data_IF_078403152584
#
_entry.id   IF_078403152584
#
_cell.length_a   1.000
_cell.length_b   1.000
_cell.length_c   1.000
_cell.angle_alpha   90.00
_cell.angle_beta   90.00
_cell.angle_gamma   90.00
#
_symmetry.space_group_name_H-M   'P 1'
#
loop_
_entity.id
_entity.type
_entity.pdbx_description
1 polymer ?
#
# COMPACT_ATOMS: atom_id res chain seq x y z
N UNK A 1 -16.93 20.35 -21.11
CA UNK A 1 -17.19 19.14 -19.91
C UNK A 1 -16.41 18.71 -19.59
N UNK A 2 -15.22 19.19 -18.92
CA UNK A 2 -13.98 18.69 -18.48
C UNK A 2 -13.70 18.44 -17.21
N UNK A 3 -14.39 19.28 -15.66
CA UNK A 3 -14.18 19.83 -14.53
C UNK A 3 -14.55 18.33 -13.67
N UNK A 4 -14.83 17.32 -13.78
CA UNK A 4 -15.86 16.52 -13.11
C UNK A 4 -14.75 15.21 -13.31
N UNK A 5 -14.39 14.57 -14.09
CA UNK A 5 -13.12 13.59 -14.28
C UNK A 5 -12.05 13.99 -13.36
N UNK A 6 -11.37 15.16 -13.38
CA UNK A 6 -10.29 15.69 -12.25
C UNK A 6 -10.47 15.13 -11.13
N UNK A 7 -11.53 15.24 -10.36
CA UNK A 7 -11.76 15.28 -8.79
C UNK A 7 -11.67 14.16 -8.43
N UNK A 8 -12.08 12.68 -9.77
CA UNK A 8 -12.16 11.15 -9.08
C UNK A 8 -10.57 11.03 -8.89
N UNK A 9 -10.15 11.47 -10.38
CA UNK A 9 -8.39 11.55 -9.78
C UNK A 9 -7.77 12.03 -8.47
N UNK A 10 -7.78 12.80 -8.51
CA UNK A 10 -7.25 13.43 -7.08
C UNK A 10 -7.31 12.56 -5.86
N UNK A 11 -8.44 12.29 -5.62
CA UNK A 11 -9.13 11.40 -4.72
C UNK A 11 -8.43 10.19 -4.48
N UNK A 12 -8.07 9.53 -5.38
CA UNK A 12 -7.73 8.44 -5.82
C UNK A 12 -6.22 8.35 -5.78
N UNK A 13 -5.39 9.80 -6.20
CA UNK A 13 -3.82 9.60 -6.23
C UNK A 13 -3.75 10.03 -4.47
N UNK A 14 -4.39 11.34 -3.96
CA UNK A 14 -4.11 11.11 -2.78
C UNK A 14 -4.49 9.61 -1.77
N UNK A 15 -5.23 8.73 -2.24
CA UNK A 15 -5.05 7.62 -1.52
C UNK A 15 -3.72 7.14 -1.94
N UNK A 16 -3.22 6.62 -3.01
CA UNK A 16 -2.76 6.17 -3.77
C UNK A 16 -0.99 6.39 -2.67
N UNK A 17 -1.06 7.89 -2.40
CA UNK A 17 0.42 8.21 -2.22
C UNK A 17 0.41 8.13 -0.27
N UNK A 18 -0.62 7.88 -0.22
CA UNK A 18 -1.12 6.99 1.76
C UNK A 18 -0.52 5.92 1.91
N UNK A 19 -0.98 5.34 0.88
CA UNK A 19 -1.09 3.71 0.85
C UNK A 19 0.20 2.72 0.01
N UNK A 20 1.10 3.88 -0.79
CA UNK A 20 2.25 3.37 -1.60
C UNK A 20 3.40 2.64 -0.65
N UNK A 21 3.74 1.38 -0.79
CA UNK A 21 4.86 0.58 -0.19
C UNK A 21 5.84 1.68 0.06
N UNK A 22 6.12 2.38 -0.05
CA UNK A 22 7.31 3.72 0.37
C UNK A 22 8.22 3.25 -1.16
N UNK A 23 9.78 2.59 -0.65
CA UNK A 23 10.48 2.01 -2.17
C UNK A 23 10.30 1.26 -2.60
N UNK A 24 9.58 -0.01 -2.16
CA UNK A 24 9.25 -0.99 -3.26
C UNK A 24 8.02 -0.53 -4.60
N UNK A 25 7.77 0.71 -4.64
CA UNK A 25 6.84 1.01 -5.61
C UNK A 25 6.07 0.03 -5.79
N UNK A 26 5.03 0.20 -7.49
CA UNK A 26 3.91 -0.69 -7.82
C UNK A 26 4.27 -2.10 -7.57
N UNK A 27 5.43 -2.37 -7.84
CA UNK A 27 6.16 -4.09 -8.32
C UNK A 27 6.01 -4.74 -6.91
N UNK A 28 7.01 -3.58 -5.65
CA UNK A 28 6.96 -4.50 -4.33
C UNK A 28 5.31 -4.47 -3.84
N UNK A 29 4.48 -3.17 -4.66
CA UNK A 29 3.08 -3.52 -4.10
C UNK A 29 2.47 -4.98 -4.62
N UNK A 30 2.13 -5.10 -5.66
CA UNK A 30 2.17 -6.45 -5.98
C UNK A 30 2.64 -7.62 -5.67
N UNK A 31 3.42 -8.10 -5.36
CA UNK A 31 4.47 -9.19 -5.26
C UNK A 31 3.95 -9.41 -3.49
N UNK A 32 3.84 -8.08 -2.84
CA UNK A 32 3.25 -8.17 -1.23
C UNK A 32 1.79 -8.60 -1.23
N UNK A 33 0.83 -7.52 -2.21
CA UNK A 33 -0.30 -8.17 -2.31
C UNK A 33 -0.53 -9.48 -2.42
N UNK A 34 0.15 -10.16 -3.76
CA UNK A 34 0.09 -11.39 -4.10
C UNK A 34 0.10 -12.71 -3.15
N UNK A 35 1.61 -12.21 -2.32
CA UNK A 35 2.26 -13.19 -0.94
C UNK A 35 1.07 -12.79 0.30
N UNK A 36 0.51 -11.78 0.41
CA UNK A 36 -0.61 -11.62 1.55
C UNK A 36 -2.05 -12.58 1.00
N UNK A 37 -2.08 -12.38 0.16
CA UNK A 37 -3.38 -12.95 -0.68
C UNK A 37 -3.49 -14.62 -0.32
N UNK A 38 -2.28 -15.64 -0.55
CA UNK A 38 -1.49 -16.38 -0.58
C UNK A 38 -1.67 -17.31 1.08
N UNK A 39 -1.00 -16.28 1.77
CA UNK A 39 -1.30 -16.22 3.57
C UNK A 39 -2.42 -16.33 4.16
N UNK A 40 -3.26 -15.12 3.82
CA UNK A 40 -4.31 -14.79 4.61
C UNK A 40 -5.50 -15.15 3.29
N UNK A 41 -6.28 -16.10 2.58
CA UNK A 41 -7.12 -16.33 1.53
C UNK A 41 -8.27 -15.86 2.31
N UNK A 42 -9.09 -15.62 1.52
CA UNK A 42 -10.57 -14.72 2.45
C UNK A 42 -11.20 -16.10 2.84
N UNK A 43 -11.31 -17.24 3.19
CA UNK A 43 -11.54 -18.12 3.79
C UNK A 43 -10.71 -18.79 4.99
N UNK A 44 -10.02 -17.43 4.96
CA UNK A 44 -9.43 -17.34 6.41
C UNK A 44 -9.09 -16.50 7.80
N UNK A 45 -10.08 -15.72 6.72
CA UNK A 45 -10.12 -14.11 7.39
C UNK A 45 -11.80 -13.79 8.12
N UNK A 46 -11.65 -13.70 9.33
CA UNK A 46 -13.23 -13.70 9.66
C UNK A 46 -13.54 -12.31 9.36
N UNK A 47 -14.80 -12.25 8.24
CA UNK A 47 -15.83 -10.69 7.71
C UNK A 47 -15.70 -9.93 8.82
N UNK A 48 -16.25 -10.26 10.29
CA UNK A 48 -16.40 -9.64 11.24
C UNK A 48 -16.08 -9.17 12.00
N UNK A 49 -14.42 -9.12 11.59
CA UNK A 49 -13.12 -8.74 12.51
C UNK A 49 -12.61 -7.94 11.47
N UNK A 50 -13.03 -7.52 10.29
CA UNK A 50 -12.19 -6.44 9.23
C UNK A 50 -13.71 -5.25 8.81
N UNK A 51 -15.15 -5.61 9.33
CA UNK A 51 -16.16 -4.67 9.09
C UNK A 51 -15.68 -3.35 9.35
N UNK A 52 -15.92 -2.42 8.86
CA UNK A 52 -16.27 -2.42 7.72
C UNK A 52 -16.42 -2.48 6.09
N UNK A 53 -15.43 -2.99 6.36
CA UNK A 53 -13.94 -3.13 5.24
C UNK A 53 -14.13 -4.41 4.30
N UNK A 54 -14.53 -4.32 3.32
CA UNK A 54 -14.38 -5.38 2.07
C UNK A 54 -12.85 -6.09 2.97
N UNK A 55 -12.76 -7.27 2.33
CA UNK A 55 -11.45 -8.16 2.19
C UNK A 55 -10.84 -7.58 1.38
N UNK A 56 -11.12 -6.91 -0.06
CA UNK A 56 -10.08 -6.42 -0.44
C UNK A 56 -9.79 -5.33 -0.27
N UNK A 57 -10.44 -4.01 -0.02
CA UNK A 57 -10.24 -2.83 0.96
C UNK A 57 -8.93 -3.59 1.83
N UNK A 58 -8.90 -4.13 2.91
CA UNK A 58 -8.64 -4.88 4.41
C UNK A 58 -7.07 -5.12 4.01
N UNK A 59 -6.71 -5.88 2.61
CA UNK A 59 -5.90 -6.08 2.26
C UNK A 59 -4.91 -5.12 0.88
N UNK A 60 -5.57 -4.35 0.63
CA UNK A 60 -4.64 -3.00 -0.02
C UNK A 60 -4.68 -2.53 0.72
N UNK A 61 -5.79 -2.10 1.75
CA UNK A 61 -5.67 -0.43 2.46
C UNK A 61 -5.05 -0.55 4.21
N UNK A 62 -4.63 -1.67 4.47
CA UNK A 62 -4.22 -2.32 5.83
C UNK A 62 -2.99 -3.23 5.93
N UNK A 63 -3.24 -4.39 4.92
CA UNK A 63 -1.85 -5.57 5.38
C UNK A 63 -0.83 -5.09 4.13
N UNK A 64 -1.15 -4.66 3.03
CA UNK A 64 -0.03 -4.16 2.38
C UNK A 64 0.75 -2.91 2.68
N UNK A 65 0.08 -1.65 3.13
CA UNK A 65 1.28 -0.58 4.04
C UNK A 65 1.47 -1.50 5.42
N UNK A 66 1.24 -2.13 5.92
CA UNK A 66 1.94 -2.98 7.26
C UNK A 66 3.12 -3.82 6.90
N UNK A 67 2.78 -4.50 5.98
CA UNK A 67 3.96 -5.45 5.24
C UNK A 67 5.14 -4.35 4.75
N UNK A 68 4.36 -3.56 4.49
CA UNK A 68 6.08 -2.43 3.34
C UNK A 68 6.78 -1.49 4.68
N UNK A 69 5.76 -2.04 5.78
CA UNK A 69 6.21 -0.63 6.95
C UNK A 69 7.34 -1.77 7.87
N UNK A 70 6.62 -2.84 7.77
CA UNK A 70 7.89 -4.13 8.59
C UNK A 70 8.85 -4.42 8.01
N UNK A 71 8.87 -4.55 6.41
CA UNK A 71 9.99 -5.20 5.68
C UNK A 71 10.63 -3.66 5.75
N UNK A 72 10.34 -2.66 6.05
CA UNK A 72 11.03 -1.36 6.17
C UNK A 72 12.20 -1.63 7.24
N UNK A 73 11.15 -1.64 8.30
CA UNK A 73 11.82 -1.78 9.32
C UNK A 73 12.98 -3.13 9.97
N UNK A 74 12.91 -4.18 9.26
CA UNK A 74 14.01 -5.37 8.95
C UNK A 74 14.92 -4.59 8.42
N UNK A 75 14.80 -3.99 7.02
CA UNK A 75 15.73 -3.95 5.86
C UNK A 75 16.68 -2.68 6.46
N UNK A 76 16.09 -1.96 7.26
CA UNK A 76 17.08 -0.92 7.53
C UNK A 76 17.50 -0.80 9.14
N UNK A 77 17.13 -2.11 10.14
CA UNK A 77 16.94 -1.86 11.37
C UNK A 77 16.50 -0.63 12.39
N UNK A 78 15.44 0.22 11.70
CA UNK A 78 14.66 1.22 12.33
C UNK A 78 13.77 0.51 13.23
N UNK A 79 13.28 1.64 13.75
CA UNK A 79 12.26 1.53 15.11
C UNK A 79 10.71 2.23 14.25
N UNK A 80 9.66 1.55 14.90
CA UNK A 80 8.40 1.96 13.81
C UNK A 80 8.15 3.08 13.67
N UNK A 81 8.97 4.04 14.16
CA UNK A 81 8.25 5.63 13.30
C UNK A 81 9.51 6.02 12.32
N UNK A 82 10.83 5.66 12.30
CA UNK A 82 11.82 5.52 11.27
C UNK A 82 11.31 5.58 9.89
N UNK A 83 10.78 4.26 10.76
CA UNK A 83 10.41 3.27 9.45
C UNK A 83 9.37 4.45 8.28
N UNK A 84 8.32 4.47 9.11
CA UNK A 84 7.14 5.12 8.84
C UNK A 84 7.69 6.56 7.63
N UNK A 85 8.69 7.26 8.24
CA UNK A 85 9.02 8.51 7.95
C UNK A 85 9.76 8.15 6.45
N UNK A 86 10.53 6.96 7.06
CA UNK A 86 11.43 6.28 5.56
C UNK A 86 10.47 5.88 4.67
N UNK A 87 9.29 5.38 4.84
CA UNK A 87 8.44 4.59 3.84
C UNK A 87 7.58 5.89 3.45
N UNK A 88 7.23 7.26 3.90
CA UNK A 88 6.47 8.18 3.35
C UNK A 88 7.78 9.17 2.47
N UNK A 89 9.18 9.50 2.58
CA UNK A 89 9.78 9.99 2.20
C UNK A 89 9.74 9.51 0.98
N UNK A 90 10.33 7.97 0.63
CA UNK A 90 10.02 7.32 -0.13
C UNK A 90 9.30 7.22 -1.08
N UNK A 91 7.95 7.30 -0.61
CA UNK A 91 6.94 6.89 -1.57
C UNK A 91 7.07 7.62 -3.05
N UNK A 92 7.78 9.30 -3.10
CA UNK A 92 7.67 9.67 -4.17
C UNK A 92 8.96 9.32 -4.95
N UNK A 93 9.58 8.21 -4.44
CA UNK A 93 11.03 7.92 -4.98
C UNK A 93 10.50 6.28 -5.64
N UNK A 94 9.66 5.69 -4.58
CA UNK A 94 8.93 4.90 -5.95
C UNK A 94 8.47 4.64 -6.91
N UNK A 95 7.41 5.52 -6.72
CA UNK A 95 6.83 6.06 -7.74
C UNK A 95 7.77 6.17 -8.90
N UNK A 96 9.02 6.84 -8.66
CA UNK A 96 9.46 8.03 -9.78
C UNK A 96 10.60 6.74 -10.43
N UNK A 97 11.10 5.59 -9.45
CA UNK A 97 11.96 4.57 -10.14
C UNK A 97 10.89 3.42 -10.61
N UNK A 98 9.66 3.15 -10.31
CA UNK A 98 8.84 2.22 -11.01
C UNK A 98 7.46 3.02 -11.67
N UNK A 99 7.94 3.88 -12.62
CA UNK A 99 6.66 4.28 -13.02
C UNK A 99 5.67 3.40 -13.74
N UNK A 100 4.10 3.39 -13.45
CA UNK A 100 3.33 2.62 -14.15
C UNK A 100 3.61 2.58 -15.73
N UNK A 101 3.98 1.74 -16.27
CA UNK A 101 4.41 2.12 -17.79
C UNK A 101 2.96 1.28 -18.19
N UNK A 102 2.19 2.36 -18.77
CA UNK A 102 0.93 1.97 -18.98
C UNK A 102 1.80 2.01 -20.75
#
# INVERSE_FOLDING_TARGET
MGSRAAAGFKGQFDNFEKTQPGYYGELGSMVIHQTLYNLFPFSSIDVDSIAPLTYTDFINRILVPEAALALIMEDMGQGLEEAARTMHHSAAYGVAMFPDSG
#
